data_IF_421270852723
#
_entry.id   IF_421270852723
#
_cell.length_a   1.000
_cell.length_b   1.000
_cell.length_c   1.000
_cell.angle_alpha   90.00
_cell.angle_beta   90.00
_cell.angle_gamma   90.00
#
_symmetry.space_group_name_H-M   'P 1'
#
loop_
_entity.id
_entity.type
_entity.pdbx_description
1 polymer ?
#
# COMPACT_ATOMS: atom_id res chain seq x y z
N UNK A 1 6.19 -26.43 31.79
CA UNK A 1 5.72 -27.64 32.60
C UNK A 1 3.69 -27.43 32.13
N UNK A 2 3.30 -26.38 33.21
CA UNK A 2 1.46 -26.87 32.68
C UNK A 2 0.89 -26.19 31.51
N UNK A 3 1.91 -25.52 30.91
CA UNK A 3 2.17 -24.75 29.20
C UNK A 3 1.76 -26.16 28.39
N UNK A 4 3.07 -26.71 28.52
CA UNK A 4 3.86 -27.79 27.87
C UNK A 4 2.31 -29.30 27.77
N UNK A 5 2.46 -29.32 29.09
CA UNK A 5 1.17 -30.80 29.74
C UNK A 5 -0.45 -30.27 29.11
N UNK A 6 -0.36 -28.89 28.80
CA UNK A 6 -1.90 -28.48 28.11
C UNK A 6 -1.82 -29.18 26.94
N UNK A 7 -0.60 -28.70 26.09
CA UNK A 7 -0.40 -28.87 25.06
C UNK A 7 -0.62 -30.16 24.33
N UNK A 8 0.27 -31.11 25.02
CA UNK A 8 -0.02 -32.82 24.71
C UNK A 8 -1.23 -33.34 24.67
N UNK A 9 -2.18 -32.81 26.58
CA UNK A 9 -3.51 -33.28 26.38
C UNK A 9 -4.45 -33.02 25.00
N UNK A 10 -3.89 -31.30 24.66
CA UNK A 10 -5.26 -31.33 23.44
C UNK A 10 -4.52 -31.98 22.13
N UNK A 11 -2.90 -32.23 21.87
CA UNK A 11 -3.11 -32.83 20.57
C UNK A 11 -3.55 -34.03 20.73
N UNK A 12 -3.67 -35.08 21.49
CA UNK A 12 -3.60 -36.34 22.09
C UNK A 12 -5.56 -36.39 22.10
N UNK A 13 -6.25 -35.20 22.03
CA UNK A 13 -7.31 -35.19 22.05
C UNK A 13 -7.82 -34.75 20.36
N UNK A 14 -6.88 -34.82 19.93
CA UNK A 14 -7.17 -33.94 18.56
C UNK A 14 -6.56 -35.02 17.24
N UNK A 15 -5.61 -36.13 17.67
CA UNK A 15 -5.68 -36.94 16.75
C UNK A 15 -4.35 -36.80 16.15
N UNK A 16 -3.75 -35.35 16.33
CA UNK A 16 -2.42 -34.98 16.08
C UNK A 16 -0.70 -36.00 15.78
N UNK A 17 -0.74 -36.71 15.13
CA UNK A 17 0.01 -37.70 15.28
C UNK A 17 2.02 -37.53 14.75
N UNK A 18 1.91 -36.16 14.13
CA UNK A 18 3.13 -35.26 13.95
C UNK A 18 2.79 -34.08 14.07
N UNK A 19 3.53 -33.36 15.38
CA UNK A 19 4.15 -32.20 15.59
C UNK A 19 4.46 -31.42 14.57
N UNK A 20 4.26 -30.24 14.68
CA UNK A 20 5.16 -29.33 13.50
C UNK A 20 6.62 -28.65 14.30
N UNK A 21 7.48 -29.69 13.65
CA UNK A 21 9.27 -29.58 14.57
C UNK A 21 9.99 -28.52 13.41
N UNK A 22 10.89 -28.03 13.61
CA UNK A 22 11.04 -26.69 12.88
C UNK A 22 12.07 -27.49 11.34
N UNK A 23 12.34 -29.00 11.73
CA UNK A 23 12.55 -29.59 10.58
C UNK A 23 11.84 -29.92 9.60
N UNK A 24 10.70 -29.84 9.58
CA UNK A 24 9.23 -30.38 8.51
C UNK A 24 9.26 -29.37 7.41
N UNK A 25 9.98 -29.38 6.01
CA UNK A 25 9.42 -28.42 5.05
C UNK A 25 8.04 -28.10 5.19
N UNK A 26 7.16 -28.41 5.28
CA UNK A 26 6.05 -27.80 5.97
C UNK A 26 5.81 -26.89 6.99
N UNK A 27 6.52 -27.11 7.74
CA UNK A 27 7.45 -25.57 8.57
C UNK A 27 7.80 -24.30 7.93
N UNK A 28 8.55 -24.79 7.94
CA UNK A 28 9.70 -23.65 6.64
C UNK A 28 8.68 -23.27 5.64
N UNK A 29 8.33 -23.71 4.87
CA UNK A 29 7.19 -23.38 3.82
C UNK A 29 6.39 -22.22 4.30
N UNK A 30 5.46 -22.57 5.31
CA UNK A 30 4.68 -21.77 6.15
C UNK A 30 5.04 -20.48 6.69
N UNK A 31 6.55 -20.89 7.41
CA UNK A 31 7.15 -19.85 7.89
C UNK A 31 7.13 -18.17 7.42
N UNK A 32 7.84 -18.93 6.06
CA UNK A 32 8.26 -18.17 4.63
C UNK A 32 6.81 -17.45 3.81
N UNK A 33 6.05 -18.15 4.14
CA UNK A 33 4.56 -17.43 3.73
C UNK A 33 4.06 -16.46 4.53
N UNK A 34 4.37 -16.47 6.26
CA UNK A 34 3.78 -15.80 7.02
C UNK A 34 4.53 -14.29 6.92
N UNK A 35 5.82 -14.87 6.57
CA UNK A 35 7.10 -13.71 6.76
C UNK A 35 6.27 -12.51 5.15
N UNK A 36 6.16 -13.48 3.92
CA UNK A 36 5.87 -12.73 2.90
C UNK A 36 4.86 -12.11 3.14
N UNK A 37 3.65 -12.49 3.87
CA UNK A 37 2.19 -12.13 4.21
C UNK A 37 2.03 -10.93 4.59
N UNK A 38 2.94 -10.90 5.79
CA UNK A 38 3.54 -9.49 6.85
C UNK A 38 3.95 -8.51 5.83
N UNK A 39 4.93 -9.21 4.87
CA UNK A 39 5.46 -8.02 4.24
C UNK A 39 4.81 -7.38 2.98
N UNK A 40 3.54 -7.78 2.82
CA UNK A 40 2.13 -7.54 1.62
C UNK A 40 1.75 -6.35 2.63
N UNK A 41 1.53 -6.76 3.82
CA UNK A 41 0.25 -5.81 4.82
C UNK A 41 0.88 -4.46 5.34
N UNK A 42 2.00 -4.52 5.47
CA UNK A 42 3.30 -3.39 5.54
C UNK A 42 3.04 -2.59 4.51
N UNK A 43 2.85 -3.27 2.99
CA UNK A 43 3.10 -2.53 1.97
C UNK A 43 1.99 -1.80 1.62
N UNK A 44 0.80 -2.53 1.91
CA UNK A 44 -0.88 -2.25 1.55
C UNK A 44 -0.70 -0.92 2.63
N UNK A 45 -0.28 -1.03 3.92
CA UNK A 45 -0.05 -0.14 4.89
C UNK A 45 0.61 1.46 4.32
N UNK A 46 1.23 1.24 3.72
CA UNK A 46 2.40 2.02 3.78
C UNK A 46 1.91 3.02 2.04
N UNK A 47 1.22 2.29 1.13
CA UNK A 47 0.53 2.81 0.52
C UNK A 47 -0.69 3.61 0.23
N UNK A 48 -1.30 3.12 1.45
CA UNK A 48 -2.85 3.61 1.92
C UNK A 48 -2.30 5.07 2.77
N UNK A 49 -1.44 5.31 3.18
CA UNK A 49 -0.70 6.34 3.67
C UNK A 49 -0.23 7.15 2.90
N UNK A 50 0.14 6.61 1.97
CA UNK A 50 1.02 7.72 0.92
C UNK A 50 0.23 8.16 -0.14
N UNK A 51 -1.20 7.59 -0.19
CA UNK A 51 -2.64 8.03 -1.22
C UNK A 51 -2.99 9.04 0.04
N UNK A 52 -3.40 8.66 1.13
CA UNK A 52 -3.59 9.90 1.98
C UNK A 52 -2.80 11.15 1.90
N UNK A 53 -1.65 10.83 1.82
CA UNK A 53 -0.64 12.26 2.15
C UNK A 53 -0.68 12.96 0.53
N UNK A 54 -0.68 12.11 -0.91
CA UNK A 54 -1.27 12.87 -2.07
C UNK A 54 -2.65 13.63 -1.86
N UNK A 55 -3.87 12.89 -0.92
CA UNK A 55 -5.35 13.69 -1.21
C UNK A 55 -5.04 14.75 0.12
N UNK A 56 -4.16 15.12 0.88
CA UNK A 56 -4.24 15.93 1.93
C UNK A 56 -2.99 17.09 1.17
N UNK A 57 -2.31 16.94 0.53
CA UNK A 57 -1.39 18.33 -0.71
C UNK A 57 -2.50 18.70 -1.81
N UNK A 58 -3.47 17.43 -2.01
CA UNK A 58 -4.34 18.11 -3.01
C UNK A 58 -5.19 19.18 -2.62
N UNK A 59 -6.00 18.92 -1.36
CA UNK A 59 -6.88 19.91 -0.52
C UNK A 59 -6.12 20.88 -0.29
N UNK A 60 -4.79 21.05 0.23
CA UNK A 60 -4.17 21.76 0.54
C UNK A 60 -4.09 23.03 -0.73
N UNK A 61 -3.41 22.47 -1.84
CA UNK A 61 -2.83 23.23 -3.12
C UNK A 61 -4.41 23.77 -3.88
N UNK A 62 -5.94 23.29 -3.30
CA UNK A 62 -6.87 24.06 -4.21
C UNK A 62 -7.22 25.14 -3.21
N UNK A 63 -6.97 25.98 -4.01
CA UNK A 63 -6.39 27.61 -3.22
C UNK A 63 -8.51 28.50 -3.02
N UNK A 64 -8.73 28.15 -2.19
CA UNK A 64 -10.01 29.12 -1.88
C UNK A 64 -10.46 29.22 -0.24
N UNK A 65 -9.62 28.41 0.58
CA UNK A 65 -9.62 28.23 2.09
C UNK A 65 -8.93 29.06 3.06
N UNK A 66 -9.99 29.68 4.16
CA UNK A 66 -9.53 30.17 5.32
C UNK A 66 -8.08 29.73 5.97
N UNK A 67 -7.91 30.73 7.19
CA UNK A 67 -6.97 30.38 8.52
C UNK A 67 -7.14 29.20 8.69
N UNK A 68 -8.31 28.87 9.15
CA UNK A 68 -8.23 27.05 9.73
C UNK A 68 -7.93 26.25 8.73
N UNK A 69 -8.86 26.27 8.04
CA UNK A 69 -7.83 24.88 7.19
C UNK A 69 -7.04 24.99 7.00
N UNK A 70 -6.24 25.98 6.60
CA UNK A 70 -4.85 25.58 6.48
C UNK A 70 -4.10 25.32 8.11
N UNK A 71 -4.88 25.66 8.72
CA UNK A 71 -4.72 24.54 10.83
C UNK A 71 -4.65 23.52 10.32
N UNK A 72 -5.93 23.12 10.09
CA UNK A 72 -6.50 21.70 10.31
C UNK A 72 -5.78 20.79 9.45
N UNK A 73 -5.87 21.13 8.05
CA UNK A 73 -4.49 20.39 7.31
C UNK A 73 -3.75 20.36 7.27
N UNK A 74 -2.62 21.35 7.97
CA UNK A 74 -1.21 21.22 8.41
C UNK A 74 -1.04 20.19 9.19
N UNK A 75 -2.01 20.14 10.27
CA UNK A 75 -1.75 19.42 11.32
C UNK A 75 -1.86 17.49 10.57
N UNK A 76 -3.02 17.51 10.12
CA UNK A 76 -3.17 16.27 9.34
C UNK A 76 -1.99 15.76 8.53
N UNK A 77 -1.49 17.15 7.50
CA UNK A 77 -0.39 16.52 6.65
C UNK A 77 1.24 16.10 7.32
N UNK A 78 1.15 16.33 8.79
CA UNK A 78 2.06 16.45 9.69
C UNK A 78 1.64 15.12 9.75
N UNK A 79 0.49 14.62 10.46
CA UNK A 79 0.60 13.47 10.86
C UNK A 79 0.79 12.36 10.15
N UNK A 80 0.36 12.53 9.14
CA UNK A 80 0.34 11.86 7.84
C UNK A 80 2.13 11.27 7.36
N UNK A 81 2.92 12.44 7.65
CA UNK A 81 3.91 12.35 7.30
C UNK A 81 4.86 11.78 8.45
N UNK A 82 4.67 11.27 9.66
CA UNK A 82 4.93 11.18 10.43
C UNK A 82 4.46 9.32 10.63
N UNK A 83 3.15 9.54 10.40
CA UNK A 83 2.84 8.09 10.35
C UNK A 83 3.82 7.20 8.62
N UNK A 84 3.91 7.70 7.70
CA UNK A 84 4.50 7.45 6.53
C UNK A 84 5.75 7.07 7.05
N UNK A 85 6.56 8.00 7.32
CA UNK A 85 7.70 7.44 8.20
C UNK A 85 8.16 6.61 9.05
N UNK A 86 7.09 6.26 9.87
CA UNK A 86 7.28 4.85 10.90
C UNK A 86 6.76 3.58 9.92
N UNK A 87 5.67 3.61 8.77
CA UNK A 87 5.71 2.98 8.10
C UNK A 87 6.66 2.05 6.93
N UNK A 88 7.31 3.20 6.25
CA UNK A 88 8.79 2.70 5.72
C UNK A 88 10.10 2.10 6.70
N UNK A 89 9.70 2.51 8.06
CA UNK A 89 10.60 1.86 9.11
C UNK A 89 10.14 0.23 9.37
N UNK A 90 8.52 0.09 9.06
CA UNK A 90 8.34 -1.34 9.17
C UNK A 90 8.21 -2.02 7.70
N UNK A 91 8.32 -0.89 6.77
CA UNK A 91 8.50 -2.11 5.48
C UNK A 91 9.59 -2.48 5.18
N UNK A 92 11.23 -1.44 5.42
CA UNK A 92 12.27 -1.84 5.87
C UNK A 92 12.66 -3.08 6.78
N UNK A 93 11.88 -2.98 7.69
CA UNK A 93 11.83 -4.12 8.57
C UNK A 93 11.64 -5.82 8.52
N UNK A 94 10.52 -5.44 7.49
CA UNK A 94 9.66 -6.51 7.16
C UNK A 94 10.40 -7.18 5.57
N UNK A 95 11.45 -6.16 4.87
CA UNK A 95 12.00 -6.21 3.79
C UNK A 95 12.98 -7.21 4.16
N UNK A 96 13.45 -6.87 4.82
CA UNK A 96 14.96 -7.84 5.40
C UNK A 96 14.60 -9.06 5.74
N UNK A 97 13.56 -9.55 6.36
CA UNK A 97 13.15 -10.73 6.92
C UNK A 97 13.20 -11.59 5.44
N UNK A 98 13.08 -10.96 4.46
CA UNK A 98 12.15 -12.30 2.98
C UNK A 98 13.30 -12.56 2.23
N UNK A 99 13.88 -13.89 2.18
CA UNK A 99 14.82 -14.20 1.24
C UNK A 99 14.02 -14.83 0.10
N UNK A 100 14.81 -13.99 -0.89
CA UNK A 100 16.06 -12.65 -0.84
C UNK A 100 15.16 -11.29 -0.47
N UNK A 101 15.90 -10.82 0.37
CA UNK A 101 15.79 -9.38 0.60
C UNK A 101 15.45 -8.57 -0.34
N UNK A 102 14.26 -7.73 0.65
CA UNK A 102 13.52 -6.69 -0.63
C UNK A 102 14.66 -5.27 -0.32
N UNK A 103 14.71 -4.63 -1.42
CA UNK A 103 15.56 -3.46 -1.45
C UNK A 103 14.25 -2.26 -0.80
N UNK A 104 15.64 -1.41 0.32
CA UNK A 104 15.52 -0.84 1.28
C UNK A 104 14.86 0.34 0.50
N UNK A 105 13.50 1.52 1.32
CA UNK A 105 12.79 2.81 1.38
C UNK A 105 13.46 3.63 2.07
N UNK A 106 14.08 4.81 1.38
CA UNK A 106 14.55 6.08 1.66
C UNK A 106 13.05 6.76 1.83
N UNK A 107 12.77 8.22 2.95
CA UNK A 107 12.08 9.29 2.88
C UNK A 107 12.41 10.04 1.61
N UNK A 108 13.45 9.92 1.33
CA UNK A 108 13.89 10.85 -0.15
C UNK A 108 12.84 10.28 -0.96
N UNK A 109 13.28 9.37 -1.50
CA UNK A 109 12.46 8.11 -2.46
C UNK A 109 11.36 7.82 -2.59
N UNK A 110 10.16 8.24 -1.58
CA UNK A 110 9.11 8.02 -1.18
C UNK A 110 8.53 9.52 -1.90
N UNK A 111 9.11 10.74 -1.58
CA UNK A 111 8.85 11.89 -1.35
C UNK A 111 8.49 12.16 -2.99
N UNK A 112 9.71 11.60 -3.90
CA UNK A 112 10.22 11.42 -4.95
C UNK A 112 8.51 11.10 -5.74
N UNK A 113 8.49 9.65 -5.58
CA UNK A 113 7.07 9.23 -6.14
C UNK A 113 6.35 9.53 -5.93
N UNK A 114 5.58 9.89 -4.60
CA UNK A 114 4.64 10.81 -4.06
C UNK A 114 4.44 11.99 -5.19
N UNK A 115 5.51 12.99 -5.46
CA UNK A 115 5.69 14.22 -5.98
C UNK A 115 5.30 13.74 -8.02
N UNK A 116 5.90 12.62 -8.30
CA UNK A 116 5.53 12.24 -9.56
C UNK A 116 4.14 11.27 -10.01
N UNK A 117 3.13 11.68 -8.81
CA UNK A 117 2.10 10.47 -8.24
C UNK A 117 2.68 9.49 -8.66
N UNK A 118 3.54 8.61 -9.22
CA UNK A 118 4.47 7.39 -9.67
C UNK A 118 4.40 6.50 -8.67
N UNK A 119 3.68 6.30 -7.19
CA UNK A 119 4.08 5.64 -6.34
C UNK A 119 3.30 4.57 -6.46
N UNK A 120 4.21 3.67 -7.91
CA UNK A 120 3.54 2.30 -8.00
C UNK A 120 4.04 1.61 -6.89
N UNK A 121 4.72 1.42 -5.74
CA UNK A 121 5.23 0.50 -4.85
C UNK A 121 4.37 -1.25 -5.20
N UNK A 122 3.33 -1.30 -4.97
CA UNK A 122 2.25 -1.80 -5.33
C UNK A 122 2.72 -3.35 -6.02
N UNK A 123 3.36 -2.34 -7.54
CA UNK A 123 3.88 -3.14 -8.60
C UNK A 123 4.75 -4.14 -8.60
N UNK A 124 5.51 -3.79 -7.28
CA UNK A 124 6.73 -4.76 -7.57
C UNK A 124 6.38 -6.01 -6.62
N UNK A 125 5.53 -5.95 -5.47
CA UNK A 125 4.90 -7.22 -5.04
C UNK A 125 3.83 -7.83 -5.90
N UNK A 126 3.17 -7.76 -6.47
CA UNK A 126 2.33 -8.36 -7.75
C UNK A 126 2.83 -8.52 -9.01
N UNK A 127 3.48 -9.67 -8.97
CA UNK A 127 4.34 -9.46 -10.45
C UNK A 127 3.62 -9.69 -11.47
N UNK A 128 2.28 -10.27 -11.37
CA UNK A 128 0.91 -9.91 -12.25
C UNK A 128 1.04 -8.68 -12.95
N UNK A 129 1.13 -7.77 -12.04
CA UNK A 129 0.12 -6.01 -12.35
C UNK A 129 1.06 -5.67 -13.23
N UNK A 130 2.22 -5.97 -13.41
CA UNK A 130 3.52 -5.37 -14.33
C UNK A 130 3.48 -5.44 -15.38
N UNK A 131 2.98 -6.86 -15.57
CA UNK A 131 2.56 -7.20 -17.11
C UNK A 131 1.18 -6.84 -17.87
N UNK A 132 0.38 -5.80 -16.70
CA UNK A 132 -0.67 -5.37 -17.65
C UNK A 132 -0.88 -4.02 -18.44
N UNK A 133 -0.53 -4.14 -19.77
CA UNK A 133 -0.31 -2.59 -20.62
C UNK A 133 -0.50 -1.56 -20.26
N UNK A 134 -2.12 -1.61 -19.18
CA UNK A 134 -2.34 -0.58 -18.61
C UNK A 134 -1.75 0.05 -17.37
N UNK A 135 -0.45 -0.43 -16.60
CA UNK A 135 -0.07 -0.20 -15.64
C UNK A 135 1.27 0.92 -15.96
N UNK A 136 1.69 0.87 -17.50
CA UNK A 136 2.44 1.92 -17.73
C UNK A 136 2.08 2.93 -17.98
N UNK A 137 2.85 3.96 -17.74
CA UNK A 137 2.85 5.61 -17.64
C UNK A 137 2.26 5.71 -18.23
N UNK A 138 2.96 5.57 -20.15
CA UNK A 138 2.80 5.96 -21.20
C UNK A 138 1.09 5.29 -21.75
N UNK A 139 0.46 4.22 -21.09
CA UNK A 139 -1.20 4.00 -21.52
C UNK A 139 -1.68 4.53 -20.44
N UNK A 140 -1.62 5.08 -18.78
CA UNK A 140 -2.16 5.56 -18.69
C UNK A 140 -2.61 7.16 -18.85
N UNK A 141 -1.59 7.69 -19.13
CA UNK A 141 -1.27 9.06 -19.75
C UNK A 141 -2.32 9.13 -21.03
N UNK A 142 -2.41 7.80 -22.10
CA UNK A 142 -3.49 7.81 -22.99
C UNK A 142 -4.93 7.63 -22.71
N UNK A 143 -5.10 6.79 -21.51
CA UNK A 143 -6.76 6.21 -21.15
C UNK A 143 -6.62 7.86 -20.23
N UNK A 144 -5.69 8.74 -19.86
CA UNK A 144 -6.64 9.96 -19.12
C UNK A 144 -6.94 11.24 -19.89
N UNK A 145 -6.25 11.13 -20.92
CA UNK A 145 -6.58 11.78 -22.61
C UNK A 145 -7.84 11.35 -23.13
N UNK A 146 -8.20 9.90 -22.99
CA UNK A 146 -9.38 9.23 -23.72
C UNK A 146 -10.31 9.76 -22.72
N UNK A 147 -10.27 9.22 -21.39
CA UNK A 147 -11.68 9.53 -20.91
C UNK A 147 -11.99 10.98 -20.74
N UNK A 148 -10.94 12.04 -20.29
CA UNK A 148 -11.10 13.60 -20.48
C UNK A 148 -11.90 14.10 -21.44
N UNK A 149 -11.50 13.74 -22.62
CA UNK A 149 -12.19 14.08 -23.92
C UNK A 149 -14.07 13.32 -24.11
N UNK A 150 -13.84 11.61 -23.39
CA UNK A 150 -15.35 11.57 -23.23
C UNK A 150 -16.23 12.72 -22.59
N UNK A 151 -15.16 12.46 -21.51
CA UNK A 151 -15.90 13.60 -20.33
C UNK A 151 -16.50 15.00 -20.56
N UNK A 152 -15.31 15.64 -21.54
CA UNK A 152 -16.09 17.18 -22.06
C UNK A 152 -17.17 16.51 -23.10
N UNK A 153 -17.33 15.52 -24.10
CA UNK A 153 -18.15 15.59 -25.25
C UNK A 153 -19.79 14.99 -24.21
N UNK A 154 -19.68 14.43 -23.02
CA UNK A 154 -20.83 14.53 -22.22
C UNK A 154 -21.08 15.75 -22.09
N UNK A 155 -20.11 17.02 -21.24
CA UNK A 155 -20.46 18.39 -20.26
C UNK A 155 -20.62 19.35 -21.61
N UNK A 156 -20.69 18.73 -22.93
CA UNK A 156 -21.07 19.98 -23.88
C UNK A 156 -22.54 19.13 -23.67
N UNK A 157 -23.03 17.98 -24.07
CA UNK A 157 -24.22 17.85 -24.04
C UNK A 157 -25.34 17.92 -23.44
N UNK A 158 -24.60 17.88 -21.70
CA UNK A 158 -25.17 18.33 -20.84
C UNK A 158 -25.39 19.53 -20.44
N UNK A 159 -24.31 20.73 -21.03
CA UNK A 159 -24.53 22.27 -20.98
C UNK A 159 -25.65 23.03 -21.62
N UNK A 160 -25.89 21.78 -23.08
CA UNK A 160 -26.95 22.42 -24.36
C UNK A 160 -28.40 22.19 -23.34
N UNK A 161 -28.51 21.14 -22.15
CA UNK A 161 -29.62 20.74 -21.51
C UNK A 161 -29.89 22.10 -20.36
N UNK A 162 -28.75 22.61 -19.87
CA UNK A 162 -29.35 23.41 -18.69
C UNK A 162 -28.97 24.94 -19.13
N UNK A 163 -28.88 24.96 -20.24
CA UNK A 163 -28.66 26.16 -21.18
C UNK A 163 -30.37 26.58 -21.90
N UNK A 164 -30.97 25.40 -21.89
CA UNK A 164 -32.12 26.06 -22.41
C UNK A 164 -33.66 26.08 -21.46
#
# INVERSE_FOLDING_TARGET
MEEEEHVEELEEMLDIAEHWTMELPKWVVTVDGIKKRKYVLVLDALELLIVEHIFELKKMNQSQMGMWYKSVFGTALQACSKAMRSAINRYNDAAIVLDPPMPRLTWEQVVEYVFLADFDILRNTHVDMQLKLWTRPVYRLAIDCYFKILCACEEIKCLNIEIC
#
